data_IF_399672752789
#
_entry.id   IF_399672752789
#
_cell.length_a   1.000
_cell.length_b   1.000
_cell.length_c   1.000
_cell.angle_alpha   90.00
_cell.angle_beta   90.00
_cell.angle_gamma   90.00
#
_symmetry.space_group_name_H-M   'P 1'
#
loop_
_entity.id
_entity.type
_entity.pdbx_description
1 polymer ?
#
# COMPACT_ATOMS: atom_id res chain seq x y z
N UNK A 1 21.41 4.66 7.91
CA UNK A 1 21.68 3.96 6.98
C UNK A 1 20.78 4.14 5.66
N UNK A 2 21.28 4.08 3.95
CA UNK A 2 20.89 4.11 3.39
C UNK A 2 19.45 3.12 2.87
N UNK A 3 18.61 3.71 2.87
CA UNK A 3 16.90 2.85 2.65
C UNK A 3 17.26 1.83 1.49
N UNK A 4 18.00 1.92 0.56
CA UNK A 4 18.52 0.28 -0.53
C UNK A 4 19.40 -0.04 0.39
N UNK A 5 20.58 0.35 1.22
CA UNK A 5 21.26 -0.53 1.79
C UNK A 5 20.66 -1.47 3.09
N UNK A 6 19.57 -1.44 3.61
CA UNK A 6 18.57 -1.47 4.37
C UNK A 6 17.58 -2.78 3.90
N UNK A 7 17.46 -1.98 2.51
CA UNK A 7 16.55 -3.15 1.20
C UNK A 7 17.28 -4.98 0.94
N UNK A 8 18.31 -4.04 0.95
CA UNK A 8 19.07 -5.72 0.21
C UNK A 8 19.28 -6.31 1.07
N UNK A 9 20.47 -5.79 2.52
CA UNK A 9 20.25 -6.59 3.45
C UNK A 9 19.02 -7.37 4.06
N UNK A 10 17.55 -6.80 4.60
CA UNK A 10 16.72 -7.37 4.95
C UNK A 10 16.62 -8.64 4.11
N UNK A 11 15.93 -8.08 2.41
CA UNK A 11 16.11 -9.30 1.57
C UNK A 11 17.27 -10.14 1.54
N UNK A 12 18.33 -10.34 1.51
CA UNK A 12 19.09 -11.59 1.89
C UNK A 12 19.56 -11.94 3.17
N UNK A 13 18.81 -11.41 4.54
CA UNK A 13 19.03 -12.06 5.28
C UNK A 13 18.04 -12.84 5.73
N UNK A 14 16.28 -12.25 4.64
CA UNK A 14 15.14 -12.93 4.40
C UNK A 14 15.18 -14.43 3.75
N UNK A 15 16.12 -13.96 2.72
CA UNK A 15 16.61 -15.61 2.11
C UNK A 15 17.48 -16.31 2.99
N UNK A 16 18.53 -15.87 3.88
CA UNK A 16 19.35 -16.51 4.60
C UNK A 16 18.16 -17.63 5.72
N UNK A 17 17.34 -16.91 6.53
CA UNK A 17 16.33 -17.48 7.00
C UNK A 17 15.30 -17.86 6.34
N UNK A 18 14.93 -18.05 5.46
CA UNK A 18 13.98 -19.13 5.02
C UNK A 18 15.09 -20.47 4.37
N UNK A 19 16.14 -20.43 4.03
CA UNK A 19 17.22 -21.60 4.10
C UNK A 19 17.56 -22.34 5.09
N UNK A 20 17.30 -21.50 6.15
CA UNK A 20 17.90 -22.13 7.70
C UNK A 20 16.50 -22.98 8.64
N UNK A 21 16.40 -24.37 8.74
CA UNK A 21 15.77 -24.57 9.89
C UNK A 21 15.77 -24.70 11.10
N UNK A 22 16.29 -23.00 11.48
CA UNK A 22 16.16 -22.76 12.88
C UNK A 22 14.98 -21.34 12.78
N UNK A 23 14.40 -21.75 14.06
CA UNK A 23 13.42 -21.19 14.63
C UNK A 23 13.93 -19.90 15.14
N UNK A 24 14.64 -19.81 16.49
CA UNK A 24 15.49 -18.47 16.94
C UNK A 24 15.45 -17.46 16.08
N UNK A 25 16.45 -17.54 14.87
CA UNK A 25 16.70 -16.24 14.61
C UNK A 25 15.10 -15.92 13.82
N UNK A 26 14.02 -16.69 13.20
CA UNK A 26 12.86 -16.31 12.77
C UNK A 26 11.90 -15.29 13.45
N UNK A 27 11.60 -16.05 14.97
CA UNK A 27 11.12 -15.43 16.00
C UNK A 27 11.83 -13.95 16.75
N UNK A 28 13.06 -13.77 16.35
CA UNK A 28 13.64 -12.74 16.80
C UNK A 28 13.10 -11.61 15.46
N UNK A 29 13.51 -11.77 14.26
CA UNK A 29 13.26 -11.17 13.26
C UNK A 29 11.11 -10.99 13.33
N UNK A 30 10.09 -11.74 13.86
CA UNK A 30 9.15 -11.40 14.21
C UNK A 30 8.48 -10.48 15.06
N UNK A 31 9.04 -10.81 16.47
CA UNK A 31 9.48 -9.79 17.88
C UNK A 31 9.87 -8.85 16.89
N UNK A 32 11.00 -8.27 16.65
CA UNK A 32 11.32 -7.24 16.17
C UNK A 32 10.35 -6.44 14.72
N UNK A 33 9.96 -6.81 13.99
CA UNK A 33 8.67 -6.07 13.86
C UNK A 33 7.66 -6.37 14.09
N UNK A 34 6.96 -6.97 15.24
CA UNK A 34 5.87 -6.46 15.81
C UNK A 34 6.25 -5.25 16.56
N UNK A 35 7.36 -4.92 17.10
CA UNK A 35 7.41 -3.73 17.88
C UNK A 35 7.56 -3.11 17.16
N UNK A 36 8.19 -2.85 16.07
CA UNK A 36 7.73 -1.91 14.76
C UNK A 36 6.38 -1.51 14.33
N UNK A 37 5.44 -2.53 14.80
CA UNK A 37 4.20 -2.16 13.93
C UNK A 37 3.51 -1.59 15.22
N UNK A 38 3.99 -1.99 16.35
CA UNK A 38 3.43 -1.16 17.60
C UNK A 38 3.62 -0.26 17.65
N UNK A 39 5.22 0.46 17.40
CA UNK A 39 5.34 1.37 17.65
C UNK A 39 4.78 2.67 16.45
N UNK A 40 4.44 2.29 15.12
CA UNK A 40 3.64 2.57 14.40
C UNK A 40 2.27 3.09 14.77
N UNK A 41 1.89 2.35 15.22
CA UNK A 41 0.47 2.11 15.36
C UNK A 41 0.28 3.16 16.78
N UNK A 42 1.10 2.97 17.59
CA UNK A 42 1.09 3.92 19.19
C UNK A 42 1.23 5.18 19.50
N UNK A 43 2.29 5.50 18.13
CA UNK A 43 2.97 6.85 18.19
C UNK A 43 2.77 7.84 16.73
N UNK A 44 3.11 6.86 15.98
CA UNK A 44 2.97 7.86 14.53
C UNK A 44 1.90 8.05 14.28
N UNK A 45 1.05 6.70 13.96
CA UNK A 45 -0.46 6.90 13.45
C UNK A 45 -1.62 7.80 14.52
N UNK A 46 -1.32 8.19 15.31
CA UNK A 46 -2.39 9.54 16.45
C UNK A 46 -1.77 10.85 16.52
N UNK A 47 -0.48 10.57 15.78
CA UNK A 47 0.31 12.21 15.66
C UNK A 47 -0.33 12.46 13.70
N UNK A 48 -0.45 11.51 13.41
CA UNK A 48 -0.47 11.54 11.92
C UNK A 48 -1.39 12.84 11.19
N UNK A 49 -2.85 12.61 11.91
CA UNK A 49 -3.35 13.60 11.98
C UNK A 49 -3.46 15.26 12.37
N UNK A 50 -2.62 15.52 13.01
CA UNK A 50 -2.36 16.73 13.50
C UNK A 50 -0.95 17.04 12.36
N UNK A 51 -0.52 16.15 12.18
CA UNK A 51 0.89 16.46 10.60
C UNK A 51 0.15 16.95 9.94
N UNK A 52 -0.98 16.40 9.90
CA UNK A 52 -1.71 16.46 8.37
C UNK A 52 -2.20 18.11 7.88
N UNK A 53 -3.06 18.26 9.60
CA UNK A 53 -3.59 19.55 9.93
C UNK A 53 -2.32 20.55 9.69
N UNK A 54 -1.27 20.14 10.06
CA UNK A 54 -0.12 21.72 10.07
C UNK A 54 0.34 22.01 8.86
N UNK A 55 0.35 20.46 7.63
CA UNK A 55 0.92 20.59 6.14
C UNK A 55 -0.56 21.63 5.95
N UNK A 56 -1.87 21.26 5.41
CA UNK A 56 -2.87 22.00 5.67
C UNK A 56 -2.90 23.44 5.93
N UNK A 57 -2.59 23.86 6.83
CA UNK A 57 -2.04 24.86 7.48
C UNK A 57 -1.25 25.85 6.83
N UNK A 58 -0.47 25.35 7.09
CA UNK A 58 1.13 25.70 6.06
C UNK A 58 0.59 26.20 4.53
N UNK A 59 0.24 25.53 4.02
CA UNK A 59 -0.21 25.20 2.53
C UNK A 59 -1.51 26.34 2.52
N UNK A 60 -2.32 26.65 3.36
CA UNK A 60 -3.44 27.98 3.45
C UNK A 60 -2.80 29.56 3.81
N UNK A 61 -2.00 29.53 4.36
CA UNK A 61 -1.21 30.27 4.27
C UNK A 61 -0.48 31.03 3.23
N UNK A 62 0.04 29.65 2.35
CA UNK A 62 0.92 30.16 1.09
C UNK A 62 -0.28 30.56 0.31
N UNK A 63 -1.45 30.23 0.53
CA UNK A 63 -2.48 30.55 -0.59
C UNK A 63 -2.66 29.50 -1.91
N UNK A 64 -1.82 28.09 -1.58
CA UNK A 64 -1.88 27.12 -2.30
C UNK A 64 -2.98 26.37 -2.39
N UNK A 65 -3.75 26.10 -1.38
CA UNK A 65 -4.90 25.20 -1.20
C UNK A 65 -5.81 24.81 -2.10
N UNK A 66 -6.36 26.41 -2.30
CA UNK A 66 -7.17 25.48 -3.61
C UNK A 66 -7.07 24.68 -4.53
N UNK A 67 -5.30 25.11 -5.18
CA UNK A 67 -4.98 24.50 -6.51
C UNK A 67 -4.89 22.81 -6.22
N UNK A 68 -4.23 22.65 -5.02
CA UNK A 68 -3.71 21.38 -4.63
C UNK A 68 -5.26 20.27 -4.49
N UNK A 69 -6.01 20.97 -3.16
CA UNK A 69 -7.60 20.57 -3.52
C UNK A 69 -8.21 20.09 -4.99
N UNK A 70 -7.84 20.96 -6.00
CA UNK A 70 -8.32 20.68 -7.24
C UNK A 70 -7.67 19.84 -7.59
N UNK A 71 -5.98 19.34 -7.63
CA UNK A 71 -5.30 18.37 -8.10
C UNK A 71 -5.95 17.20 -7.58
N UNK A 72 -5.88 17.09 -5.91
CA UNK A 72 -6.29 15.96 -5.19
C UNK A 72 -7.44 15.40 -5.42
N UNK A 73 -8.77 16.03 -5.65
CA UNK A 73 -9.61 15.51 -6.25
C UNK A 73 -9.83 15.24 -7.69
N UNK A 74 -9.14 15.44 -8.73
CA UNK A 74 -8.70 15.14 -10.30
C UNK A 74 -8.03 13.53 -9.99
N UNK A 75 -7.59 13.44 -8.58
CA UNK A 75 -6.18 12.11 -8.31
C UNK A 75 -7.03 11.01 -8.23
N UNK A 76 -7.75 11.68 -6.47
CA UNK A 76 -8.68 10.80 -6.14
C UNK A 76 -9.71 9.89 -7.30
N UNK A 77 -10.15 10.88 -7.99
CA UNK A 77 -10.93 10.69 -9.35
C UNK A 77 -10.44 9.44 -10.19
N UNK A 78 -9.25 9.57 -11.10
CA UNK A 78 -8.53 8.96 -11.65
C UNK A 78 -8.23 7.60 -10.96
N UNK A 79 -7.40 7.71 -9.53
CA UNK A 79 -6.90 6.51 -8.52
C UNK A 79 -8.86 5.69 -8.48
N UNK A 80 -9.73 6.41 -8.22
CA UNK A 80 -10.54 4.96 -8.07
C UNK A 80 -11.49 4.52 -9.09
N UNK A 81 -11.13 5.04 -10.52
CA UNK A 81 -11.19 4.46 -11.64
C UNK A 81 -10.45 3.17 -12.20
N UNK A 82 -9.07 3.27 -12.17
CA UNK A 82 -8.30 2.49 -12.41
C UNK A 82 -8.08 1.45 -11.13
N UNK A 83 -8.45 1.76 -9.72
CA UNK A 83 -8.81 0.48 -8.86
C UNK A 83 -9.97 -0.44 -9.34
N UNK A 84 -11.04 0.36 -9.83
CA UNK A 84 -11.95 -0.88 -10.24
C UNK A 84 -11.74 -1.79 -11.72
N UNK A 85 -10.42 -0.75 -12.59
CA UNK A 85 -10.50 -1.70 -13.49
C UNK A 85 -9.27 -2.48 -12.85
N UNK A 86 -8.75 -2.06 -12.22
CA UNK A 86 -7.82 -3.14 -11.60
C UNK A 86 -8.50 -4.95 -11.21
N UNK A 87 -9.79 -3.96 -10.14
CA UNK A 87 -10.34 -5.51 -9.49
C UNK A 87 -10.82 -5.93 -11.00
N UNK A 88 -11.59 -5.36 -11.62
CA UNK A 88 -11.95 -6.10 -13.02
C UNK A 88 -11.01 -7.05 -13.79
N UNK A 89 -10.26 -6.32 -13.79
CA UNK A 89 -8.65 -7.07 -14.59
C UNK A 89 -8.50 -8.32 -13.76
N UNK A 90 -8.25 -8.19 -12.69
CA UNK A 90 -7.68 -9.43 -11.67
C UNK A 90 -8.34 -10.69 -11.90
N UNK A 91 -9.90 -10.05 -11.49
CA UNK A 91 -11.09 -10.75 -11.55
C UNK A 91 -11.05 -11.77 -12.95
N UNK A 92 -10.84 -11.05 -14.13
CA UNK A 92 -11.23 -11.49 -15.23
C UNK A 92 -9.73 -12.62 -15.31
N UNK A 93 -8.52 -12.26 -14.83
CA UNK A 93 -7.60 -13.46 -14.98
C UNK A 93 -7.82 -14.54 -14.39
N UNK A 94 -8.40 -14.06 -12.99
CA UNK A 94 -9.01 -15.42 -12.47
C UNK A 94 -9.95 -16.25 -13.25
N UNK A 95 -11.33 -15.38 -13.89
CA UNK A 95 -12.45 -16.02 -14.44
C UNK A 95 -11.81 -16.71 -15.50
N UNK A 96 -10.92 -16.96 -16.09
CA UNK A 96 -10.54 -17.76 -17.40
C UNK A 96 -9.98 -18.83 -17.15
N UNK A 97 -9.18 -19.15 -15.81
CA UNK A 97 -8.34 -20.19 -15.59
C UNK A 97 -9.91 -20.77 -14.57
N UNK A 98 -10.56 -20.34 -13.72
CA UNK A 98 -11.96 -20.98 -13.14
C UNK A 98 -12.97 -21.78 -14.75
N UNK A 99 -12.96 -20.72 -15.41
CA UNK A 99 -14.24 -20.91 -16.40
C UNK A 99 -15.38 -20.60 -15.27
N UNK A 100 -15.74 -19.20 -14.58
CA UNK A 100 -16.61 -18.42 -13.97
C UNK A 100 -16.76 -17.53 -14.35
N UNK A 101 -18.22 -16.62 -14.43
CA UNK A 101 -18.00 -15.17 -14.51
C UNK A 101 -17.43 -14.29 -13.68
N UNK A 102 -16.45 -13.50 -13.94
CA UNK A 102 -15.67 -12.42 -13.09
C UNK A 102 -16.83 -11.10 -12.24
N UNK A 103 -17.74 -11.19 -12.97
CA UNK A 103 -18.57 -10.41 -12.06
C UNK A 103 -19.32 -10.72 -10.66
N UNK A 104 -19.91 -12.03 -10.98
CA UNK A 104 -20.09 -13.00 -9.97
C UNK A 104 -19.55 -13.41 -8.78
N UNK A 105 -18.07 -13.50 -9.35
CA UNK A 105 -16.92 -13.95 -8.33
C UNK A 105 -16.50 -12.55 -7.19
N UNK A 106 -16.84 -11.51 -7.99
CA UNK A 106 -16.64 -9.91 -7.41
C UNK A 106 -17.84 -9.59 -6.32
N UNK A 107 -18.82 -9.86 -7.15
CA UNK A 107 -20.18 -9.66 -6.18
C UNK A 107 -20.37 -10.04 -4.71
N UNK A 108 -19.53 -11.34 -4.75
CA UNK A 108 -19.55 -12.27 -3.34
C UNK A 108 -18.27 -11.76 -2.95
N UNK A 109 -17.65 -10.78 -3.05
CA UNK A 109 -16.48 -10.26 -2.38
C UNK A 109 -16.48 -9.16 -1.64
N UNK A 110 -18.00 -7.93 -1.93
CA UNK A 110 -18.67 -6.84 -1.96
C UNK A 110 -18.31 -6.97 -0.47
N UNK A 111 -18.52 -7.90 0.58
CA UNK A 111 -18.64 -7.79 2.07
C UNK A 111 -17.08 -7.39 2.70
N UNK A 112 -16.24 -8.09 2.27
CA UNK A 112 -14.47 -7.86 2.69
C UNK A 112 -14.27 -6.73 2.16
N UNK A 113 -14.91 -5.79 0.92
CA UNK A 113 -14.38 -5.00 0.06
C UNK A 113 -14.91 -3.85 0.68
N UNK A 114 -16.22 -3.99 1.50
CA UNK A 114 -16.98 -2.50 2.40
C UNK A 114 -16.07 -2.89 4.15
N UNK A 115 -15.99 -3.87 4.34
CA UNK A 115 -15.34 -4.13 5.63
C UNK A 115 -14.03 -3.64 5.39
N UNK A 116 -12.88 -4.05 4.34
CA UNK A 116 -11.77 -3.03 4.52
C UNK A 116 -11.73 -1.47 3.77
N UNK A 117 -12.69 -0.83 3.45
CA UNK A 117 -12.76 0.84 3.29
C UNK A 117 -13.07 0.83 4.83
N UNK A 118 -14.06 0.34 5.35
CA UNK A 118 -13.99 0.75 7.07
C UNK A 118 -12.97 0.34 7.91
N UNK A 119 -11.96 -0.74 7.86
CA UNK A 119 -11.05 -0.39 8.80
C UNK A 119 -9.69 0.11 7.82
N UNK A 120 -9.79 -0.01 7.04
CA UNK A 120 -7.71 0.57 6.23
C UNK A 120 -7.17 -0.76 6.42
N UNK A 121 -7.41 -1.70 6.84
CA UNK A 121 -6.18 -2.62 7.40
C UNK A 121 -7.05 -3.76 6.37
N UNK A 122 -5.74 -4.45 5.58
CA UNK A 122 -5.70 -5.87 5.27
C UNK A 122 -5.80 -6.84 6.33
N UNK A 123 -4.85 -6.73 7.27
CA UNK A 123 -5.00 -7.77 8.25
C UNK A 123 -6.06 -7.44 9.15
N UNK A 124 -7.56 -7.24 9.33
CA UNK A 124 -8.07 -6.45 10.02
C UNK A 124 -9.49 -7.45 9.50
N UNK A 125 -9.19 -7.22 7.77
CA UNK A 125 -10.19 -7.63 6.80
C UNK A 125 -10.05 -8.74 6.87
N UNK A 126 -8.75 -9.90 6.72
CA UNK A 126 -8.55 -11.27 6.69
C UNK A 126 -9.93 -12.39 7.05
N UNK A 127 -10.69 -12.04 8.17
CA UNK A 127 -11.26 -13.02 8.42
C UNK A 127 -12.58 -13.11 7.62
N UNK A 128 -13.10 -11.83 6.73
CA UNK A 128 -14.32 -11.72 6.07
C UNK A 128 -13.89 -12.24 4.90
N UNK A 129 -12.95 -11.51 4.57
CA UNK A 129 -12.15 -12.07 2.90
C UNK A 129 -12.00 -13.54 2.75
N UNK A 130 -11.77 -14.24 4.35
CA UNK A 130 -11.33 -15.66 4.09
C UNK A 130 -12.99 -16.63 4.08
N UNK A 131 -13.99 -15.97 4.52
CA UNK A 131 -15.41 -16.14 4.24
C UNK A 131 -15.81 -16.43 2.93
N UNK A 132 -15.49 -15.12 2.12
CA UNK A 132 -16.53 -14.40 0.79
C UNK A 132 -15.42 -15.70 0.03
N UNK A 133 -14.03 -15.80 0.50
CA UNK A 133 -13.17 -15.94 -0.27
C UNK A 133 -13.22 -18.16 -0.95
N UNK A 134 -14.03 -18.49 0.47
CA UNK A 134 -14.64 -19.91 0.60
C UNK A 134 -16.31 -19.69 -0.17
N UNK A 135 -16.54 -18.91 -0.08
CA UNK A 135 -18.19 -18.76 -1.29
C UNK A 135 -17.80 -18.70 -2.65
N UNK A 136 -16.74 -18.01 -2.34
CA UNK A 136 -16.54 -18.24 -4.22
C UNK A 136 -15.61 -19.73 -4.57
N UNK A 137 -15.58 -20.56 -4.00
CA UNK A 137 -15.36 -22.05 -4.05
C UNK A 137 -13.99 -22.40 -4.04
N UNK A 138 -13.08 -21.56 -3.42
CA UNK A 138 -11.64 -21.74 -2.70
C UNK A 138 -11.85 -22.84 -1.52
N UNK A 139 -11.02 -24.08 -1.72
CA UNK A 139 -10.64 -25.00 -0.17
C UNK A 139 -10.32 -24.07 0.77
N UNK A 140 -11.00 -24.78 1.67
CA UNK A 140 -11.06 -24.55 3.25
C UNK A 140 -9.21 -23.96 3.66
N UNK A 141 -8.06 -24.93 2.99
CA UNK A 141 -6.92 -24.74 3.03
C UNK A 141 -6.07 -24.06 2.61
N UNK A 142 -6.55 -24.34 0.52
CA UNK A 142 -5.67 -22.89 0.58
C UNK A 142 -6.21 -21.41 0.79
N UNK A 143 -7.71 -21.66 1.01
CA UNK A 143 -8.12 -19.81 1.58
C UNK A 143 -7.37 -19.35 2.63
N UNK A 144 -7.00 -20.82 3.41
CA UNK A 144 -6.24 -20.86 4.80
C UNK A 144 -5.28 -20.20 5.01
N UNK A 145 -3.84 -20.48 4.10
CA UNK A 145 -2.79 -20.24 4.03
C UNK A 145 -3.14 -19.10 3.01
N UNK A 146 -3.33 -19.15 1.98
CA UNK A 146 -3.02 -17.51 0.70
C UNK A 146 -3.72 -16.22 1.37
N UNK A 147 -4.83 -16.80 1.96
CA UNK A 147 -5.93 -15.45 2.67
C UNK A 147 -4.33 -14.31 3.58
N UNK A 148 -4.54 -14.88 4.45
CA UNK A 148 -3.42 -14.35 5.87
C UNK A 148 -2.10 -13.87 4.81
N UNK A 149 -1.83 -14.65 4.20
CA UNK A 149 -0.61 -14.61 3.24
C UNK A 149 -0.37 -13.53 2.49
N UNK A 150 -1.74 -13.24 1.76
CA UNK A 150 -1.89 -12.27 0.38
C UNK A 150 -1.63 -10.85 1.42
N UNK A 151 -2.90 -10.85 2.27
CA UNK A 151 -2.94 -9.71 3.44
C UNK A 151 -1.84 -8.59 3.16
N UNK A 152 -0.36 -9.39 3.61
CA UNK A 152 0.70 -8.64 3.61
C UNK A 152 1.84 -8.50 2.73
N UNK A 153 1.69 -9.18 1.66
CA UNK A 153 2.22 -9.22 0.21
C UNK A 153 1.81 -8.90 -0.79
N UNK A 154 0.34 -8.60 -1.04
CA UNK A 154 -0.29 -8.67 -2.21
C UNK A 154 -0.78 -6.99 -1.68
N UNK A 155 -0.17 -5.81 -2.39
CA UNK A 155 -0.75 -4.85 -1.87
C UNK A 155 -0.72 -3.87 -3.59
N UNK A 156 -1.14 -4.65 -4.10
CA UNK A 156 -1.54 -3.71 -5.89
C UNK A 156 -2.14 -2.83 -5.99
N UNK A 157 -3.03 -2.23 -4.93
CA UNK A 157 -4.26 -0.96 -4.78
C UNK A 157 -3.21 -0.15 -3.93
N UNK A 158 -2.90 -0.37 -3.07
CA UNK A 158 -1.68 0.41 -2.45
C UNK A 158 -0.39 0.91 -3.38
N UNK A 159 -0.23 0.06 -3.80
CA UNK A 159 1.48 0.40 -5.13
C UNK A 159 0.57 1.48 -6.47
N UNK A 160 -0.32 0.72 -7.41
CA UNK A 160 -0.68 1.98 -7.68
C UNK A 160 -1.07 2.99 -7.46
N UNK A 161 -1.70 3.30 -5.94
CA UNK A 161 -2.36 4.93 -5.51
C UNK A 161 -0.88 5.68 -5.13
N UNK A 162 -0.09 4.57 -4.79
CA UNK A 162 1.44 5.49 -4.64
C UNK A 162 2.00 5.63 -5.72
N UNK A 163 2.25 5.26 -7.08
CA UNK A 163 2.80 5.83 -8.11
C UNK A 163 1.72 6.83 -8.87
N UNK A 164 0.73 6.52 -8.39
CA UNK A 164 -0.47 7.39 -9.71
C UNK A 164 -0.17 8.78 -8.77
N UNK A 165 0.21 9.03 -7.15
CA UNK A 165 -0.01 10.33 -6.72
C UNK A 165 1.72 10.68 -6.61
N UNK A 166 2.73 9.46 -6.38
CA UNK A 166 4.21 10.26 -6.64
C UNK A 166 4.29 11.16 -8.52
N UNK A 167 3.14 10.17 -9.22
CA UNK A 167 3.37 11.34 -10.73
C UNK A 167 2.89 12.16 -10.73
N UNK A 168 1.41 12.05 -10.12
CA UNK A 168 0.86 13.74 -10.18
C UNK A 168 1.55 14.65 -9.62
N UNK A 169 1.87 14.35 -7.97
CA UNK A 169 2.95 15.66 -7.39
C UNK A 169 3.94 15.90 -8.33
N UNK A 170 4.89 14.73 -8.86
CA UNK A 170 6.19 15.29 -9.49
C UNK A 170 5.50 16.13 -11.08
N UNK A 171 4.31 16.03 -11.42
CA UNK A 171 3.97 16.93 -12.79
C UNK A 171 3.45 18.31 -11.94
N UNK A 172 2.42 18.22 -11.12
CA UNK A 172 2.30 19.56 -10.11
C UNK A 172 3.48 20.46 -9.30
N UNK A 173 4.91 19.75 -9.14
CA UNK A 173 5.60 20.62 -8.72
C UNK A 173 7.02 20.48 -10.15
N UNK A 174 6.57 20.46 -11.47
CA UNK A 174 7.42 20.72 -12.51
C UNK A 174 8.50 19.50 -12.29
N UNK A 175 8.49 18.68 -11.70
CA UNK A 175 9.86 17.55 -11.31
C UNK A 175 9.95 16.74 -12.48
N UNK A 176 11.03 16.64 -13.21
CA UNK A 176 11.06 15.63 -14.58
C UNK A 176 10.85 14.57 -14.37
N UNK A 177 10.00 13.89 -15.23
CA UNK A 177 10.06 12.33 -14.93
C UNK A 177 9.83 11.56 -16.45
N UNK A 178 10.25 10.46 -16.43
CA UNK A 178 9.98 9.60 -17.64
C UNK A 178 10.03 8.20 -16.76
N UNK A 179 10.03 7.42 -18.19
CA UNK A 179 9.55 6.09 -18.20
C UNK A 179 10.36 5.05 -17.47
N UNK A 180 11.52 5.13 -17.49
CA UNK A 180 12.76 4.74 -17.14
C UNK A 180 12.86 4.94 -15.35
N UNK A 181 12.99 5.80 -15.01
CA UNK A 181 12.92 6.50 -13.53
C UNK A 181 11.42 5.76 -12.88
N UNK A 182 10.32 5.80 -13.94
CA UNK A 182 8.99 5.05 -12.87
C UNK A 182 9.28 3.61 -12.91
N UNK A 183 9.98 2.92 -13.77
CA UNK A 183 9.93 1.54 -14.27
C UNK A 183 10.78 0.95 -13.22
N UNK A 184 12.15 1.74 -12.53
CA UNK A 184 12.95 1.40 -11.76
C UNK A 184 12.14 1.51 -10.21
N UNK A 185 11.25 2.93 -10.26
CA UNK A 185 10.51 3.07 -9.48
C UNK A 185 9.68 2.02 -8.68
N UNK A 186 8.94 1.66 -9.92
CA UNK A 186 7.71 0.66 -9.35
C UNK A 186 8.33 -0.99 -9.32
N UNK A 187 9.35 -1.08 -9.79
CA UNK A 187 9.99 -2.24 -9.36
C UNK A 187 10.37 -2.43 -8.04
N UNK A 188 11.34 -1.44 -7.40
CA UNK A 188 11.71 -1.14 -5.85
C UNK A 188 10.51 -0.73 -5.14
N UNK A 189 9.62 -0.40 -5.41
CA UNK A 189 8.21 -0.04 -4.52
C UNK A 189 7.75 -1.62 -4.16
N UNK A 190 7.53 -2.49 -5.77
CA UNK A 190 7.39 -3.87 -5.55
C UNK A 190 7.94 -4.65 -4.14
N UNK A 191 9.45 -4.78 -4.72
CA UNK A 191 9.62 -5.34 -3.23
C UNK A 191 9.70 -4.90 -2.10
N UNK A 192 9.35 -3.22 -1.57
CA UNK A 192 9.31 -2.70 -0.42
C UNK A 192 7.87 -2.98 -0.01
N UNK A 193 6.87 -3.37 -0.93
CA UNK A 193 5.66 -3.27 -0.42
C UNK A 193 5.38 -4.77 0.10
N UNK A 194 6.11 -5.67 -0.02
CA UNK A 194 5.90 -6.91 0.92
C UNK A 194 6.44 -6.96 1.96
N UNK A 195 7.49 -5.69 2.45
CA UNK A 195 7.53 -5.76 3.46
C UNK A 195 6.80 -4.32 4.51
N UNK A 196 5.50 -4.19 3.96
CA UNK A 196 4.79 -3.22 4.17
C UNK A 196 3.93 -3.61 5.40
N UNK A 197 3.45 -2.95 6.48
CA UNK A 197 2.76 -3.48 7.39
C UNK A 197 1.31 -3.93 6.55
N UNK A 198 0.59 -4.10 7.08
CA UNK A 198 -0.63 -4.44 6.63
C UNK A 198 -1.88 -3.39 7.79
N UNK A 199 -1.31 -2.10 8.34
CA UNK A 199 -2.16 -1.23 8.62
C UNK A 199 -2.41 0.04 8.21
N UNK A 200 -2.92 0.56 8.67
CA UNK A 200 -3.35 1.81 7.96
C UNK A 200 -2.24 3.13 7.79
N UNK A 201 -1.92 3.36 6.76
CA UNK A 201 -0.65 3.74 6.64
C UNK A 201 0.60 3.62 6.52
N UNK A 202 0.41 2.08 6.21
CA UNK A 202 1.78 1.06 6.66
C UNK A 202 2.34 1.30 5.23
N UNK A 203 1.58 1.19 3.73
CA UNK A 203 2.42 1.12 2.88
C UNK A 203 2.82 2.47 2.21
N UNK A 204 2.39 3.91 2.75
CA UNK A 204 2.62 5.39 2.67
C UNK A 204 4.19 5.05 3.30
N UNK A 205 4.15 4.81 4.81
CA UNK A 205 5.35 4.87 5.49
C UNK A 205 6.13 3.66 4.84
N UNK A 206 6.52 2.84 4.31
CA UNK A 206 7.54 1.61 4.04
C UNK A 206 8.30 2.55 2.82
N UNK A 207 7.02 3.56 1.79
CA UNK A 207 7.68 3.74 0.68
C UNK A 207 8.12 5.01 0.65
N UNK A 208 8.29 6.08 1.65
CA UNK A 208 8.90 7.11 2.25
C UNK A 208 10.56 7.36 1.77
N UNK A 209 11.33 6.11 1.98
CA UNK A 209 12.91 6.09 1.78
C UNK A 209 12.77 5.77 0.00
N UNK A 210 11.95 5.12 -0.47
CA UNK A 210 12.13 4.88 -2.03
C UNK A 210 11.75 6.32 -2.80
N UNK A 211 10.61 7.18 -2.22
CA UNK A 211 10.49 8.02 -2.71
C UNK A 211 11.24 9.27 -2.74
N UNK A 212 12.53 9.26 -1.40
CA UNK A 212 13.01 10.35 -1.65
C UNK A 212 14.25 9.95 -2.19
N UNK A 213 14.76 8.62 -2.39
CA UNK A 213 15.70 8.03 -2.65
C UNK A 213 16.09 8.18 -4.27
N UNK A 214 14.53 7.73 -4.78
CA UNK A 214 15.05 7.57 -6.26
C UNK A 214 13.87 8.91 -7.12
N UNK A 215 13.05 9.37 -6.21
CA UNK A 215 12.34 10.84 -7.04
C UNK A 215 12.34 12.16 -6.66
N UNK A 216 13.66 11.77 -5.63
CA UNK A 216 13.86 12.51 -5.03
C UNK A 216 12.95 13.79 -4.33
N UNK A 217 12.10 13.45 -3.82
CA UNK A 217 11.13 13.81 -2.98
C UNK A 217 11.89 14.69 -1.69
N UNK A 218 11.48 15.88 -1.17
CA UNK A 218 11.69 16.39 -0.26
C UNK A 218 10.93 16.33 1.01
N UNK A 219 10.76 16.46 2.42
CA UNK A 219 10.23 16.63 3.44
C UNK A 219 9.06 17.11 3.26
N UNK A 220 9.48 18.24 2.38
CA UNK A 220 7.40 18.94 1.64
C UNK A 220 6.88 18.02 0.93
N UNK A 221 7.04 17.57 -0.21
CA UNK A 221 6.83 16.73 -0.66
C UNK A 221 6.30 14.95 -0.55
N UNK A 222 6.85 14.70 0.52
CA UNK A 222 6.87 13.23 1.52
C UNK A 222 5.27 13.72 2.22
N UNK A 223 5.31 14.70 2.85
CA UNK A 223 4.29 15.28 3.97
C UNK A 223 2.63 15.82 2.69
N UNK A 224 3.02 15.93 1.57
CA UNK A 224 1.62 16.05 0.46
C UNK A 224 1.80 14.55 -0.11
N UNK A 225 2.07 14.08 -0.20
CA UNK A 225 2.36 12.34 -0.35
C UNK A 225 1.41 11.49 0.47
N UNK A 226 2.24 11.60 2.00
CA UNK A 226 1.19 11.08 2.80
C UNK A 226 -0.33 11.60 3.06
N UNK A 227 -0.30 12.69 2.92
CA UNK A 227 -1.80 13.54 3.54
C UNK A 227 -2.68 12.87 2.19
N UNK A 228 -2.26 12.97 1.09
CA UNK A 228 -2.81 12.78 -0.25
C UNK A 228 -3.25 11.01 -0.39
N UNK A 229 -1.86 10.29 0.42
CA UNK A 229 -2.14 8.56 0.18
C UNK A 229 -3.04 8.27 1.04
N UNK A 230 -3.38 9.45 2.79
CA UNK A 230 -4.08 8.82 3.61
C UNK A 230 -5.43 8.64 3.33
N UNK A 231 -5.74 10.18 2.97
CA UNK A 231 -7.56 10.74 2.33
C UNK A 231 -8.08 9.28 1.54
N UNK A 232 -6.96 8.62 0.81
CA UNK A 232 -8.00 7.54 0.01
C UNK A 232 -7.05 6.33 0.60
N UNK A 233 -6.64 6.27 1.60
CA UNK A 233 -6.55 4.98 2.35
C UNK A 233 -7.19 3.88 2.42
N UNK A 234 -8.52 4.48 2.56
CA UNK A 234 -9.95 3.53 2.68
C UNK A 234 -10.34 2.65 0.90
N UNK A 235 -9.69 3.32 0.12
CA UNK A 235 -10.02 2.93 -1.40
C UNK A 235 -9.12 1.96 -1.93
N UNK A 236 -7.84 1.48 -1.33
CA UNK A 236 -6.87 0.98 -1.89
C UNK A 236 -6.36 -0.16 -1.25
#
# INVERSE_FOLDING_TARGET
MNVMTALVLAFTLGLGLASLNSDALKNVARDFQEIIVRMISAVILPLLPLYIFGIFLNMTHSGQVYSILMVFIKIIGVIFVLHIFLLVFQYSIAALFVHRNPFKLLSKMLPAYFTALGTQSSAATIPVTLEQTKKNGVSAEVAGFVIPLCATIHLSGSTLKIVACALALMMMQGMPFDFPLFAGFIFMLGITMVAAPGVPGGAIMASLGILQSMLGFDESAQALMIALYIAMDSFG
#
